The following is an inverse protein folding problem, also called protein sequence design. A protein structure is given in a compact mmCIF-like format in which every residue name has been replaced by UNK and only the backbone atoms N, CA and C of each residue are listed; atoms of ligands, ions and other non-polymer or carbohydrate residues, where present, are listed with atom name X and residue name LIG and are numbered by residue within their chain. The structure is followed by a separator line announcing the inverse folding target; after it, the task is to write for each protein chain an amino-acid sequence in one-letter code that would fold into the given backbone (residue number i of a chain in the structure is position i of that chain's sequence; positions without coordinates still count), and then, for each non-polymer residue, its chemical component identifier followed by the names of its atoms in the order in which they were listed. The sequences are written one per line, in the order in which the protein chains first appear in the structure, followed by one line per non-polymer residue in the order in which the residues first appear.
data_IF_300432258074
#
_entry.id   IF_300432258074
#
_cell.length_a   1.000
_cell.length_b   1.000
_cell.length_c   1.000
_cell.angle_alpha   90.00
_cell.angle_beta   90.00
_cell.angle_gamma   90.00
#
_symmetry.space_group_name_H-M   'P 1'
#
loop_
_entity.id
_entity.type
_entity.pdbx_description
1 polymer ?
#
# COMPACT_ATOMS: atom_id res chain seq x y z
N UNK A 1 0.86 23.67 -5.34
CA UNK A 1 0.95 22.90 -4.43
C UNK A 1 0.26 21.64 -5.40
N UNK A 2 1.25 20.71 -5.74
CA UNK A 2 0.74 19.51 -6.20
C UNK A 2 -0.68 18.77 -5.99
N UNK A 3 -1.55 18.29 -6.31
CA UNK A 3 -2.94 17.82 -5.88
C UNK A 3 -2.80 16.51 -6.23
N UNK A 4 -2.51 15.38 -4.47
CA UNK A 4 -2.36 13.90 -4.57
C UNK A 4 -3.63 14.00 -4.66
N UNK A 5 -3.56 12.60 -5.88
CA UNK A 5 -4.97 11.66 -5.87
C UNK A 5 -4.72 10.08 -5.11
N UNK A 6 -5.22 10.05 -4.16
CA UNK A 6 -4.71 8.94 -3.49
C UNK A 6 -6.36 7.80 -3.35
N UNK A 7 -6.01 6.82 -4.68
CA UNK A 7 -6.83 5.78 -5.07
C UNK A 7 -6.69 4.54 -4.05
N UNK A 8 -7.59 4.02 -2.91
CA UNK A 8 -7.00 3.23 -2.07
C UNK A 8 -8.45 1.64 -2.63
N UNK A 9 -7.87 0.63 -2.50
CA UNK A 9 -8.79 -0.12 -2.69
C UNK A 9 -9.31 -1.30 -1.91
N UNK A 10 -9.88 -1.43 -1.15
CA UNK A 10 -10.70 -2.21 0.32
C UNK A 10 -11.50 -3.12 -0.63
N UNK A 11 -11.64 -4.64 -0.57
CA UNK A 11 -12.39 -5.61 -0.72
C UNK A 11 -13.02 -6.14 0.43
N UNK A 12 -14.68 -6.29 0.66
CA UNK A 12 -15.09 -5.96 1.63
C UNK A 12 -15.68 -7.65 1.41
N UNK A 13 -15.44 -8.54 3.31
CA UNK A 13 -15.87 -9.83 3.43
C UNK A 13 -17.25 -9.56 4.18
N UNK A 14 -18.04 -10.14 3.84
CA UNK A 14 -19.69 -10.26 4.17
C UNK A 14 -19.36 -11.76 5.17
N UNK A 15 -19.39 -11.38 6.56
CA UNK A 15 -19.85 -12.66 7.35
C UNK A 15 -20.65 -12.93 8.60
N UNK A 16 -21.47 -13.84 8.83
CA UNK A 16 -22.43 -13.20 10.13
C UNK A 16 -22.04 -13.49 11.31
N UNK A 17 -22.77 -12.80 12.33
CA UNK A 17 -22.57 -12.90 13.64
C UNK A 17 -22.35 -14.42 14.00
N UNK A 18 -21.79 -14.72 15.13
CA UNK A 18 -22.41 -15.50 16.10
C UNK A 18 -21.15 -15.17 16.91
N UNK A 19 -21.98 -15.03 18.73
CA UNK A 19 -21.46 -14.76 19.88
C UNK A 19 -21.05 -15.64 20.86
N UNK A 20 -19.91 -15.68 21.64
CA UNK A 20 -19.88 -16.33 22.85
C UNK A 20 -18.67 -16.97 23.61
N UNK A 21 -18.58 -16.15 24.61
CA UNK A 21 -17.08 -15.87 25.48
C UNK A 21 -17.12 -17.34 26.46
N UNK A 22 -15.89 -17.37 26.71
CA UNK A 22 -15.48 -18.30 28.04
C UNK A 22 -14.14 -18.21 28.25
N UNK A 23 -13.76 -17.23 29.04
CA UNK A 23 -13.29 -17.69 30.49
C UNK A 23 -12.51 -18.68 30.85
N UNK A 24 -10.68 -18.61 30.85
CA UNK A 24 -9.83 -19.49 31.74
C UNK A 24 -8.35 -18.58 32.22
N UNK A 25 -8.63 -18.88 33.49
CA UNK A 25 -8.08 -18.58 34.59
C UNK A 25 -6.45 -18.89 34.64
N UNK A 26 -5.69 -18.99 35.61
CA UNK A 26 -4.52 -19.31 36.20
C UNK A 26 -3.07 -18.14 35.53
N UNK A 27 -2.23 -18.20 36.48
CA UNK A 27 -2.08 -17.98 37.86
C UNK A 27 -0.46 -17.13 38.21
N UNK A 28 -0.77 -16.58 39.55
CA UNK A 28 0.22 -16.28 39.81
C UNK A 28 1.55 -16.72 40.25
N UNK A 29 2.97 -16.38 39.77
CA UNK A 29 4.14 -17.04 40.87
C UNK A 29 5.18 -15.10 41.07
N UNK A 30 4.88 -15.15 42.05
CA UNK A 30 6.12 -14.25 43.00
C UNK A 30 7.02 -14.96 42.99
N UNK A 31 8.52 -13.91 42.73
CA UNK A 31 9.83 -14.29 43.17
C UNK A 31 10.69 -12.89 43.56
N UNK A 32 10.69 -12.80 44.67
CA UNK A 32 11.72 -11.70 44.77
C UNK A 32 12.93 -11.35 45.12
N UNK A 33 13.66 -10.33 44.78
CA UNK A 33 15.16 -10.08 45.16
C UNK A 33 16.10 -9.25 44.39
N UNK A 34 16.72 -8.03 44.69
CA UNK A 34 17.12 -7.36 46.30
C UNK A 34 17.84 -6.01 45.22
N UNK A 35 17.56 -4.95 46.21
CA UNK A 35 18.43 -3.92 46.41
C UNK A 35 19.93 -3.35 45.63
N UNK A 36 19.86 -1.98 44.61
CA UNK A 36 21.23 -1.73 45.33
C UNK A 36 20.57 -0.23 44.88
N UNK A 37 20.92 1.03 46.23
CA UNK A 37 20.90 2.08 46.05
C UNK A 37 22.26 2.65 45.27
N UNK A 38 22.09 3.66 44.71
CA UNK A 38 23.02 5.01 44.13
C UNK A 38 22.48 5.82 44.17
N UNK A 39 22.42 6.76 45.27
CA UNK A 39 22.52 8.24 44.89
C UNK A 39 23.00 8.79 44.36
N UNK A 40 23.09 9.98 43.44
CA UNK A 40 23.37 10.64 42.74
C UNK A 40 22.64 11.90 42.79
N UNK A 41 22.77 13.25 43.06
CA UNK A 41 21.95 14.56 43.06
C UNK A 41 21.03 14.94 41.81
N UNK A 42 20.23 16.21 42.96
CA UNK A 42 19.29 16.65 42.24
C UNK A 42 20.21 17.55 41.08
N UNK A 43 19.04 17.78 40.12
CA UNK A 43 19.04 18.85 39.09
C UNK A 43 17.21 18.91 38.34
N UNK A 44 16.39 19.60 39.01
CA UNK A 44 15.80 20.24 38.54
C UNK A 44 15.64 21.01 37.43
N UNK A 45 14.69 20.33 36.42
CA UNK A 45 14.68 20.74 35.34
C UNK A 45 12.71 20.45 34.87
N UNK A 46 11.95 21.35 35.19
CA UNK A 46 10.55 21.73 35.09
C UNK A 46 10.55 21.23 33.59
N UNK A 47 8.83 20.54 33.34
CA UNK A 47 8.20 20.98 32.17
C UNK A 47 9.22 20.19 30.93
N UNK A 48 8.93 18.79 31.24
CA UNK A 48 8.41 18.27 29.72
C UNK A 48 7.32 17.57 29.93
N UNK A 49 6.04 17.87 29.67
CA UNK A 49 5.12 17.30 29.46
C UNK A 49 5.23 16.08 28.12
N UNK A 50 5.74 14.88 28.60
CA UNK A 50 6.16 13.83 28.21
C UNK A 50 4.70 13.01 27.52
N UNK A 51 4.04 13.56 27.03
CA UNK A 51 2.78 12.69 26.80
C UNK A 51 3.51 11.30 26.17
N UNK A 52 3.36 10.46 26.98
CA UNK A 52 4.58 9.25 26.66
C UNK A 52 3.08 8.49 26.43
N UNK A 53 2.68 8.15 25.06
CA UNK A 53 2.07 7.68 24.41
C UNK A 53 2.13 5.40 24.84
N UNK A 54 1.27 5.24 25.25
CA UNK A 54 1.29 3.82 25.63
C UNK A 54 1.92 3.47 24.11
N UNK A 55 3.45 2.50 24.30
CA UNK A 55 3.64 1.55 23.80
C UNK A 55 2.79 0.47 22.82
N UNK A 56 1.64 0.46 23.54
CA UNK A 56 0.66 -0.50 22.68
C UNK A 56 0.00 0.44 22.13
N UNK A 57 -0.32 1.67 22.06
CA UNK A 57 -0.95 2.43 21.08
C UNK A 57 -0.10 2.88 19.78
N UNK A 58 1.23 2.86 20.38
CA UNK A 58 2.06 3.49 19.44
C UNK A 58 2.94 2.57 18.52
N UNK A 59 1.87 1.26 18.75
CA UNK A 59 2.26 -0.20 18.02
C UNK A 59 1.67 0.01 16.95
N UNK A 60 2.51 0.26 15.28
CA UNK A 60 2.30 0.29 14.29
C UNK A 60 1.20 -1.17 13.99
N UNK A 61 -0.55 -1.39 13.44
CA UNK A 61 -0.73 -2.11 13.08
C UNK A 61 -0.83 -2.72 11.61
N UNK A 62 -0.46 -3.40 11.22
CA UNK A 62 -1.45 -3.64 9.02
C UNK A 62 -2.32 -4.45 9.27
N UNK A 63 -3.12 -3.53 8.55
CA UNK A 63 -4.38 -3.50 8.30
C UNK A 63 -4.68 -4.48 6.91
N UNK A 64 -3.84 -4.56 6.27
CA UNK A 64 -3.68 -5.15 4.75
C UNK A 64 -3.77 -6.70 4.61
N UNK A 65 -4.09 -7.12 3.41
CA UNK A 65 -3.83 -8.26 2.90
C UNK A 65 -2.43 -9.28 3.66
N UNK A 66 -2.80 -10.40 4.27
CA UNK A 66 -1.37 -11.31 4.77
C UNK A 66 -0.64 -11.69 3.40
N UNK A 67 0.43 -12.26 3.73
CA UNK A 67 1.56 -12.65 2.79
C UNK A 67 1.95 -14.47 2.90
N UNK A 68 1.23 -15.18 2.11
CA UNK A 68 1.81 -16.67 1.96
C UNK A 68 2.96 -16.18 1.08
N UNK A 69 4.52 -16.38 2.25
CA UNK A 69 5.15 -16.76 1.87
C UNK A 69 5.80 -18.25 1.22
N UNK A 70 7.07 -18.39 0.03
CA UNK A 70 6.83 -19.05 -0.82
C UNK A 70 7.83 -19.81 0.01
N UNK A 71 8.40 -21.15 0.24
CA UNK A 71 9.54 -21.44 0.60
C UNK A 71 10.87 -20.95 0.00
N UNK A 72 11.67 -20.10 0.85
CA UNK A 72 12.72 -19.39 0.41
C UNK A 72 13.46 -20.10 0.00
N UNK A 73 13.96 -21.80 0.15
CA UNK A 73 14.65 -22.81 -0.87
C UNK A 73 14.01 -22.88 -2.28
N UNK A 74 12.94 -23.14 -2.50
CA UNK A 74 12.41 -22.97 -4.05
C UNK A 74 12.56 -21.89 -4.41
N UNK A 75 12.59 -20.64 -4.17
CA UNK A 75 12.72 -19.26 -4.63
C UNK A 75 14.26 -19.15 -5.12
N UNK A 76 15.16 -19.82 -4.16
CA UNK A 76 16.25 -19.94 -4.05
C UNK A 76 17.43 -20.40 -5.32
N UNK A 77 16.44 -21.87 -5.42
CA UNK A 77 16.80 -22.96 -6.00
C UNK A 77 16.09 -22.22 -7.52
N UNK A 78 15.17 -22.03 -8.34
CA UNK A 78 14.64 -21.53 -9.61
C UNK A 78 15.69 -20.18 -9.98
N UNK A 79 16.07 -19.21 -8.69
CA UNK A 79 17.16 -18.28 -9.13
C UNK A 79 18.40 -18.42 -9.28
N UNK A 80 18.71 -19.80 -8.83
CA UNK A 80 20.14 -20.29 -9.34
C UNK A 80 20.12 -20.91 -10.52
N UNK A 81 19.49 -21.26 -10.91
CA UNK A 81 18.85 -22.07 -12.31
C UNK A 81 18.89 -21.49 -13.32
N UNK A 82 18.01 -20.39 -13.21
CA UNK A 82 18.17 -19.29 -13.78
C UNK A 82 19.37 -18.51 -14.35
N UNK A 83 20.03 -18.21 -13.07
CA UNK A 83 21.71 -17.75 -13.21
C UNK A 83 22.01 -18.74 -13.98
N UNK A 84 22.71 -19.89 -13.81
CA UNK A 84 22.97 -21.02 -14.05
C UNK A 84 22.65 -21.10 -15.98
N UNK A 85 21.75 -20.92 -16.57
CA UNK A 85 21.34 -20.66 -17.83
C UNK A 85 21.31 -19.62 -18.36
N UNK A 86 21.35 -18.43 -18.09
CA UNK A 86 21.55 -17.50 -18.40
C UNK A 86 23.39 -17.43 -18.64
N UNK A 87 24.14 -17.78 -17.73
CA UNK A 87 25.73 -17.78 -17.75
C UNK A 87 25.99 -18.65 -18.88
N UNK A 88 26.08 -19.91 -19.09
CA UNK A 88 26.23 -20.52 -19.77
C UNK A 88 25.73 -20.16 -21.38
N UNK A 89 24.88 -19.42 -21.61
CA UNK A 89 24.58 -18.39 -22.99
C UNK A 89 26.35 -17.73 -23.78
N UNK A 90 26.50 -18.36 -24.93
CA UNK A 90 27.77 -17.10 -25.15
C UNK A 90 27.00 -16.13 -25.95
N UNK A 91 26.02 -15.70 -26.29
CA UNK A 91 25.11 -14.74 -27.07
C UNK A 91 25.17 -13.79 -25.77
N UNK A 92 24.54 -14.03 -25.10
CA UNK A 92 24.90 -13.13 -23.85
C UNK A 92 26.39 -12.69 -23.34
N UNK A 93 27.27 -13.56 -22.93
CA UNK A 93 28.67 -13.20 -23.00
C UNK A 93 29.00 -12.39 -24.03
N UNK A 94 28.99 -12.68 -25.09
CA UNK A 94 29.49 -12.08 -26.06
C UNK A 94 28.99 -10.57 -25.97
N UNK A 95 27.47 -10.03 -26.04
CA UNK A 95 26.36 -9.17 -26.08
C UNK A 95 27.41 -8.23 -24.58
N UNK A 96 27.60 -8.62 -23.42
CA UNK A 96 28.08 -8.27 -22.64
C UNK A 96 29.84 -7.61 -22.25
N UNK A 97 30.47 -8.91 -22.79
CA UNK A 97 31.74 -7.78 -23.26
C UNK A 97 32.02 -7.52 -23.94
N UNK A 98 30.78 -7.05 -24.91
CA UNK A 98 31.18 -5.90 -25.87
C UNK A 98 30.10 -4.64 -25.70
N UNK A 99 29.54 -4.57 -25.04
CA UNK A 99 29.42 -3.50 -23.85
C UNK A 99 27.62 -3.40 -25.22
N UNK A 100 27.18 -3.93 -25.44
CA UNK A 100 26.02 -3.98 -26.05
C UNK A 100 24.75 -4.32 -25.50
N UNK A 101 24.78 -5.09 -24.22
CA UNK A 101 23.59 -5.81 -23.57
C UNK A 101 22.76 -4.64 -23.13
N UNK A 102 21.01 -5.21 -23.82
CA UNK A 102 20.31 -3.89 -23.61
C UNK A 102 19.53 -4.76 -22.45
N UNK A 103 19.21 -4.57 -21.18
CA UNK A 103 18.12 -4.77 -20.51
C UNK A 103 16.69 -4.39 -20.88
N UNK A 104 15.92 -5.16 -21.02
CA UNK A 104 14.18 -5.41 -21.22
C UNK A 104 13.64 -4.75 -20.22
N UNK A 105 13.31 -3.23 -19.87
CA UNK A 105 12.66 -2.31 -19.01
C UNK A 105 11.39 -2.71 -18.48
N UNK A 106 10.78 -3.32 -19.55
CA UNK A 106 9.19 -3.72 -19.20
C UNK A 106 9.49 -5.29 -18.61
N UNK A 107 9.92 -6.14 -18.98
CA UNK A 107 10.21 -7.32 -17.98
C UNK A 107 10.79 -6.85 -16.64
N UNK A 108 11.58 -6.03 -16.86
CA UNK A 108 12.31 -5.61 -15.41
C UNK A 108 10.55 -5.24 -14.49
N UNK A 109 10.33 -4.10 -14.91
CA UNK A 109 8.85 -3.32 -14.62
C UNK A 109 8.00 -4.24 -14.11
N UNK A 110 7.38 -5.55 -15.30
CA UNK A 110 6.49 -6.62 -14.73
C UNK A 110 7.15 -7.60 -13.62
N UNK A 111 8.84 -7.91 -13.85
CA UNK A 111 9.03 -8.60 -12.15
C UNK A 111 9.03 -7.48 -10.95
N UNK A 112 9.21 -6.53 -11.08
CA UNK A 112 9.49 -5.64 -9.86
C UNK A 112 7.71 -5.46 -9.45
N UNK A 113 6.95 -5.00 -10.11
CA UNK A 113 5.63 -4.91 -9.48
C UNK A 113 5.28 -6.29 -8.75
N UNK A 114 5.51 -7.40 -9.31
CA UNK A 114 5.45 -8.91 -8.32
C UNK A 114 6.12 -9.18 -7.47
N UNK A 115 7.30 -8.96 -7.16
CA UNK A 115 8.06 -8.80 -6.31
C UNK A 115 8.61 -8.04 -5.08
N UNK A 116 9.15 -7.05 -5.56
CA UNK A 116 9.57 -5.73 -4.20
C UNK A 116 8.65 -4.46 -4.57
N UNK A 117 8.06 -4.36 -5.48
CA UNK A 117 7.38 -3.21 -6.00
C UNK A 117 6.02 -3.17 -4.87
N UNK A 118 5.59 -4.22 -4.10
CA UNK A 118 4.38 -3.82 -3.09
C UNK A 118 5.24 -3.25 -1.69
N UNK A 119 6.59 -3.67 -1.73
CA UNK A 119 7.13 -3.13 -0.17
C UNK A 119 7.59 -1.53 -0.63
N UNK A 120 7.66 -1.46 -1.64
CA UNK A 120 8.97 -0.14 -1.96
C UNK A 120 7.63 1.16 -1.92
N UNK A 121 6.18 0.75 -2.24
CA UNK A 121 5.16 1.33 -2.48
C UNK A 121 4.44 1.93 -1.01
N UNK A 122 4.82 0.85 0.05
CA UNK A 122 4.17 0.98 0.96
C UNK A 122 5.33 1.87 1.82
N UNK A 123 6.58 1.96 1.51
CA UNK A 123 7.72 2.65 2.39
C UNK A 123 7.43 4.09 1.33
N UNK A 124 7.04 4.05 0.00
CA UNK A 124 6.95 5.51 -0.64
C UNK A 124 5.56 6.00 0.50
N UNK A 125 4.97 5.31 0.66
CA UNK A 125 3.11 6.03 1.44
C UNK A 125 3.69 6.10 2.72
N UNK A 126 4.61 5.31 3.12
CA UNK A 126 5.35 6.16 4.63
C UNK A 126 5.50 7.16 4.78
N UNK A 127 6.68 7.23 4.00
CA UNK A 127 7.20 8.68 3.54
C UNK A 127 6.55 10.18 3.05
N UNK A 128 5.26 9.90 1.97
CA UNK A 128 4.46 10.66 1.77
C UNK A 128 3.12 11.33 3.40
N UNK A 129 3.48 10.13 4.22
CA UNK A 129 2.42 10.48 5.43
C UNK A 129 1.22 10.26 5.06
N UNK A 130 1.02 9.36 3.98
CA UNK A 130 -0.41 8.55 3.56
C UNK A 130 -1.03 8.08 5.00
N UNK A 131 -0.27 7.10 5.03
CA UNK A 131 -0.73 6.22 6.41
C UNK A 131 -0.97 6.64 7.89
N UNK A 132 -0.37 8.06 7.94
CA UNK A 132 -0.87 8.82 9.03
C UNK A 132 -1.97 9.25 9.06
N UNK A 133 -2.07 10.33 7.85
CA UNK A 133 -2.83 10.69 7.64
C UNK A 133 -4.50 10.41 8.00
N UNK A 134 -4.45 9.33 6.78
CA UNK A 134 -5.70 8.56 6.38
C UNK A 134 -6.03 7.08 7.43
N UNK A 135 -4.88 6.91 8.32
CA UNK A 135 -5.25 5.42 9.16
C UNK A 135 -4.66 5.81 11.05
N UNK A 136 -4.02 6.96 10.82
CA UNK A 136 -2.90 7.05 11.86
C UNK A 136 -2.03 6.37 12.11
N UNK A 137 -2.00 5.16 12.85
CA UNK A 137 -0.69 3.92 13.62
C UNK A 137 -1.44 3.04 12.49
N UNK A 138 -2.24 2.84 12.08
CA UNK A 138 -2.26 1.79 10.49
C UNK A 138 -1.70 1.84 9.31
N UNK A 139 -1.41 0.80 8.56
CA UNK A 139 -0.64 1.03 7.79
C UNK A 139 -1.21 -0.61 6.79
N UNK A 140 -1.16 -0.36 5.50
CA UNK A 140 -0.79 -1.81 5.07
C UNK A 140 0.10 -1.61 3.79
N UNK A 141 0.56 -3.06 2.85
CA UNK A 141 0.87 -3.40 1.92
C UNK A 141 0.26 -3.81 0.73
N UNK A 142 0.28 -2.92 -0.26
CA UNK A 142 -0.90 -2.90 -1.29
C UNK A 142 -0.17 -4.18 -1.86
N UNK A 143 -0.77 -5.21 -2.20
CA UNK A 143 -1.05 -6.04 -3.02
C UNK A 143 -1.70 -6.44 -4.44
N UNK A 144 -2.87 -5.56 -4.60
CA UNK A 144 -3.44 -5.46 -5.85
C UNK A 144 -2.57 -4.33 -6.71
N UNK A 145 -1.62 -4.01 -7.74
CA UNK A 145 -1.49 -3.53 -8.71
C UNK A 145 -2.68 -2.75 -8.69
N UNK A 146 -2.54 -1.08 -9.03
CA UNK A 146 -3.77 -0.63 -9.54
C UNK A 146 -2.79 0.43 -10.72
N UNK A 147 -3.63 0.15 -11.81
CA UNK A 147 -3.11 1.17 -13.08
C UNK A 147 -4.26 1.46 -13.09
N UNK A 148 -4.08 3.40 -13.00
CA UNK A 148 -4.64 4.75 -13.45
C UNK A 148 -3.93 5.96 -14.72
N UNK A 149 -4.86 5.80 -15.27
CA UNK A 149 -4.06 7.07 -16.61
C UNK A 149 -5.59 8.10 -16.57
N UNK A 150 -4.94 9.00 -17.18
CA UNK A 150 -5.86 10.00 -17.32
C UNK A 150 -5.73 10.27 -19.19
N UNK A 151 -7.01 10.60 -19.83
CA UNK A 151 -7.27 10.70 -21.16
C UNK A 151 -6.83 12.33 -21.74
N UNK A 152 -5.76 12.58 -22.23
CA UNK A 152 -5.50 14.34 -22.62
C UNK A 152 -5.43 14.73 -24.08
N UNK A 153 -5.45 14.03 -24.98
CA UNK A 153 -5.74 14.28 -25.95
C UNK A 153 -6.44 13.49 -27.16
N UNK A 154 -7.70 12.56 -26.54
CA UNK A 154 -8.17 12.00 -27.78
C UNK A 154 -7.29 10.20 -27.82
N UNK A 155 -6.01 10.49 -28.01
CA UNK A 155 -5.50 9.25 -27.98
C UNK A 155 -4.36 9.19 -27.00
N UNK A 156 -3.49 9.96 -26.23
CA UNK A 156 -2.57 10.38 -25.35
C UNK A 156 -3.58 9.83 -23.75
N UNK A 157 -2.81 8.69 -23.47
CA UNK A 157 -2.35 8.72 -21.63
C UNK A 157 -1.33 9.19 -20.84
N UNK A 158 -2.35 9.74 -19.72
CA UNK A 158 -0.97 9.94 -18.80
C UNK A 158 -1.25 9.53 -17.56
N UNK A 159 0.01 8.67 -17.28
CA UNK A 159 -0.06 7.40 -16.61
C UNK A 159 -0.17 8.01 -14.71
N UNK A 160 -0.61 7.59 -14.23
CA UNK A 160 -0.60 7.99 -12.92
C UNK A 160 -0.01 6.83 -11.90
N UNK A 161 1.54 7.74 -11.62
CA UNK A 161 2.75 6.50 -10.48
C UNK A 161 2.36 7.25 -9.47
N UNK A 162 3.35 6.24 -8.52
CA UNK A 162 3.50 6.95 -7.35
C UNK A 162 4.35 8.26 -6.91
N UNK A 163 3.62 9.20 -6.72
CA UNK A 163 4.58 10.34 -6.61
C UNK A 163 4.27 11.14 -7.64
N UNK A 164 4.26 10.84 -9.16
CA UNK A 164 4.33 12.03 -10.28
C UNK A 164 3.40 12.95 -10.53
N UNK A 165 3.89 14.50 -10.59
CA UNK A 165 2.80 15.14 -10.79
C UNK A 165 1.89 14.91 -11.72
N UNK A 166 0.77 15.39 -11.85
CA UNK A 166 -0.09 15.42 -12.82
C UNK A 166 -1.28 16.51 -12.78
N UNK A 167 -1.32 17.36 -14.28
CA UNK A 167 -1.85 19.03 -14.07
C UNK A 167 -3.51 18.46 -14.03
N UNK A 168 -4.50 20.05 -13.33
CA UNK A 168 -5.38 19.47 -13.04
C UNK A 168 -6.09 19.86 -14.60
N UNK A 169 -5.50 20.05 -15.60
CA UNK A 169 -5.84 20.01 -16.72
C UNK A 169 -6.20 19.16 -17.71
N UNK A 170 -5.24 17.88 -17.07
CA UNK A 170 -4.83 16.20 -17.28
C UNK A 170 -6.01 15.43 -16.34
N UNK A 171 -5.98 15.81 -15.56
CA UNK A 171 -7.49 15.17 -14.57
C UNK A 171 -8.74 15.78 -14.77
N UNK A 172 -9.37 16.39 -15.83
CA UNK A 172 -10.34 17.41 -15.56
C UNK A 172 -11.31 16.39 -16.08
N UNK A 173 -11.44 14.85 -16.62
CA UNK A 173 -12.44 13.64 -16.21
C UNK A 173 -11.76 12.82 -15.33
N UNK A 174 -12.69 11.72 -15.41
CA UNK A 174 -12.36 10.79 -14.54
C UNK A 174 -11.11 9.98 -15.37
N UNK A 175 -10.24 9.39 -14.92
CA UNK A 175 -9.52 8.44 -15.07
C UNK A 175 -10.05 6.84 -15.62
N UNK A 176 -9.28 6.15 -16.58
CA UNK A 176 -9.01 5.20 -16.76
C UNK A 176 -8.58 4.07 -16.06
N UNK A 177 -9.39 3.26 -14.72
CA UNK A 177 -8.46 2.87 -14.12
C UNK A 177 -8.66 0.84 -14.77
N UNK A 178 -7.62 -0.05 -14.20
CA UNK A 178 -7.61 -1.41 -14.01
C UNK A 178 -6.74 -1.89 -13.34
N UNK A 179 -7.30 -2.66 -12.70
CA UNK A 179 -6.35 -3.89 -11.99
C UNK A 179 -7.16 -5.62 -11.85
N UNK A 180 -6.78 -6.01 -11.38
CA UNK A 180 -7.06 -7.45 -11.58
C UNK A 180 -8.16 -7.91 -10.18
N UNK A 181 -9.04 -7.78 -10.14
CA UNK A 181 -9.97 -8.49 -9.26
C UNK A 181 -10.18 -9.36 -9.01
N UNK A 182 -10.36 -10.82 -9.99
CA UNK A 182 -10.21 -11.96 -10.51
C UNK A 182 -9.16 -12.57 -9.71
N UNK A 183 -8.06 -12.29 -9.23
CA UNK A 183 -6.86 -12.91 -8.00
C UNK A 183 -7.12 -12.69 -6.85
N UNK A 184 -7.39 -13.50 -6.10
CA UNK A 184 -7.15 -13.36 -4.65
C UNK A 184 -5.60 -12.91 -4.55
N UNK A 185 -5.75 -11.69 -3.71
CA UNK A 185 -4.79 -10.98 -3.15
C UNK A 185 -3.48 -11.85 -1.75
N UNK A 186 -3.95 -12.74 -1.34
CA UNK A 186 -3.38 -13.75 -0.36
C UNK A 186 -2.65 -14.59 -0.81
N UNK A 187 -3.46 -15.20 -1.90
CA UNK A 187 -2.86 -16.78 -2.46
C UNK A 187 -2.44 -16.25 -4.02
N UNK A 188 -2.67 -15.52 -4.51
CA UNK A 188 -2.19 -14.77 -6.13
C UNK A 188 -3.06 -16.01 -7.05
N UNK A 189 -4.05 -16.55 -6.67
CA UNK A 189 -4.53 -17.09 -7.54
C UNK A 189 -6.50 -16.65 -7.92
N UNK A 190 -6.80 -17.39 -8.72
CA UNK A 190 -7.86 -17.23 -9.43
C UNK A 190 -8.85 -17.20 -8.31
N UNK A 191 -9.70 -16.31 -8.03
CA UNK A 191 -10.56 -16.42 -6.80
C UNK A 191 -11.81 -17.54 -7.33
N UNK A 192 -12.17 -18.03 -6.82
CA UNK A 192 -13.01 -19.38 -6.61
C UNK A 192 -14.66 -18.82 -7.22
N UNK A 193 -14.96 -17.48 -6.63
CA UNK A 193 -15.98 -16.68 -6.65
C UNK A 193 -15.58 -15.67 -6.60
N UNK A 194 -17.06 -14.98 -7.11
CA UNK A 194 -17.01 -13.27 -7.47
C UNK A 194 -16.44 -12.48 -6.13
N UNK A 195 -15.66 -11.83 -6.86
CA UNK A 195 -14.96 -10.28 -5.78
C UNK A 195 -15.71 -9.32 -5.67
N UNK A 196 -15.08 -8.35 -4.85
CA UNK A 196 -16.24 -7.35 -4.72
C UNK A 196 -14.78 -6.60 -4.29
N UNK A 197 -14.83 -4.56 -4.72
CA UNK A 197 -13.85 -4.00 -4.67
C UNK A 197 -14.79 -2.81 -4.43
N UNK A 198 -13.63 -1.63 -3.81
CA UNK A 198 -14.53 -0.62 -3.73
C UNK A 198 -12.93 0.43 -4.07
N UNK A 199 -13.09 1.76 -4.50
CA UNK A 199 -12.25 2.40 -5.43
C UNK A 199 -12.72 3.75 -4.54
N UNK A 200 -11.71 4.42 -3.37
CA UNK A 200 -12.13 5.57 -3.12
C UNK A 200 -10.92 6.45 -3.31
N UNK A 201 -11.00 7.98 -3.97
CA UNK A 201 -10.11 8.93 -4.58
C UNK A 201 -10.45 10.24 -3.99
N UNK A 202 -9.19 10.35 -2.61
CA UNK A 202 -8.97 11.13 -1.34
C UNK A 202 -8.07 12.10 -1.46
N UNK A 203 -7.76 13.66 -1.22
CA UNK A 203 -7.13 14.59 -1.21
C UNK A 203 -7.04 14.85 0.29
N UNK A 204 -5.70 14.37 1.20
CA UNK A 204 -5.97 14.68 2.74
C UNK A 204 -5.36 16.30 3.02
N UNK A 205 -4.71 17.13 1.82
CA UNK A 205 -4.20 18.00 2.14
C UNK A 205 -5.23 19.05 1.28
N UNK A 206 -6.73 18.83 1.27
CA UNK A 206 -7.29 19.50 0.44
C UNK A 206 -7.67 20.88 0.90
N UNK A 207 -7.85 20.58 2.64
CA UNK A 207 -8.91 21.51 3.39
C UNK A 207 -8.05 22.56 4.45
N UNK A 208 -8.42 23.47 3.56
CA UNK A 208 -7.93 25.16 4.59
C UNK A 208 -8.22 24.77 5.81
N UNK A 209 -9.58 25.44 6.22
CA UNK A 209 -9.85 25.60 7.65
C UNK A 209 -9.86 24.65 9.25
N UNK A 210 -9.62 23.26 8.38
CA UNK A 210 -9.84 21.90 9.13
C UNK A 210 -8.22 21.24 8.46
N UNK A 211 -7.44 21.34 9.52
CA UNK A 211 -6.53 20.44 9.12
C UNK A 211 -7.03 18.69 9.23
N UNK A 212 -7.94 18.46 9.64
CA UNK A 212 -7.94 16.53 9.58
C UNK A 212 -8.71 16.30 8.66
N UNK A 213 -9.61 17.14 8.15
CA UNK A 213 -10.41 17.37 7.31
C UNK A 213 -10.09 16.31 5.42
N UNK A 214 -10.80 15.79 4.71
CA UNK A 214 -9.96 15.32 3.60
C UNK A 214 -11.08 15.58 2.46
N UNK A 215 -10.93 15.82 1.07
CA UNK A 215 -11.63 16.15 0.16
C UNK A 215 -11.91 14.77 -0.74
N UNK A 216 -13.13 14.32 -0.83
CA UNK A 216 -13.43 12.95 -1.58
C UNK A 216 -13.84 13.41 -3.30
N UNK A 217 -12.74 13.06 -4.15
CA UNK A 217 -13.04 13.52 -5.17
C UNK A 217 -13.64 12.23 -6.20
N UNK A 218 -13.36 10.97 -5.28
CA UNK A 218 -14.30 9.78 -6.29
C UNK A 218 -14.71 8.72 -5.55
N UNK A 219 -16.06 8.47 -5.58
CA UNK A 219 -16.12 7.13 -4.56
C UNK A 219 -17.14 6.32 -5.51
N UNK A 220 -16.39 4.76 -5.68
CA UNK A 220 -17.33 3.84 -6.42
C UNK A 220 -17.20 2.20 -5.35
N UNK A 221 -18.51 1.92 -5.22
CA UNK A 221 -17.95 0.80 -4.30
C UNK A 221 -18.79 -0.38 -5.07
N UNK A 222 -18.94 -1.57 -3.94
CA UNK A 222 -19.90 -2.42 -4.66
C UNK A 222 -18.69 -3.09 -6.26
N UNK A 223 -17.63 -2.54 -6.64
CA UNK A 223 -16.73 -3.07 -7.89
C UNK A 223 -17.22 -4.94 -8.43
N UNK A 224 -17.72 -5.44 -9.40
CA UNK A 224 -17.42 -6.51 -9.53
C UNK A 224 -16.13 -6.91 -10.23
N UNK A 225 -15.85 -7.86 -9.72
CA UNK A 225 -14.48 -8.94 -10.11
C UNK A 225 -13.51 -7.73 -11.11
N UNK A 226 -13.55 -6.33 -10.64
CA UNK A 226 -12.56 -5.63 -10.78
C UNK A 226 -13.01 -4.79 -11.93
N UNK A 227 -14.45 -5.06 -12.72
CA UNK A 227 -15.04 -4.11 -13.83
C UNK A 227 -15.27 -2.55 -13.02
N UNK A 228 -14.71 -1.73 -13.07
CA UNK A 228 -15.07 -0.31 -12.38
C UNK A 228 -16.25 0.27 -12.67
N UNK A 229 -16.43 -0.13 -13.88
CA UNK A 229 -17.74 0.33 -14.65
C UNK A 229 -19.09 -0.19 -14.61
N UNK A 230 -19.01 -1.60 -13.79
CA UNK A 230 -20.24 -2.16 -13.27
C UNK A 230 -20.74 -1.98 -11.61
N UNK A 231 -19.31 -0.73 -11.12
CA UNK A 231 -19.84 -0.58 -9.64
C UNK A 231 -20.48 0.26 -9.37
N UNK A 232 -20.95 0.71 -8.10
CA UNK A 232 -21.99 2.02 -7.56
C UNK A 232 -21.65 2.98 -7.30
N UNK A 233 -21.62 3.94 -8.30
CA UNK A 233 -21.21 5.46 -8.18
C UNK A 233 -21.72 6.35 -6.63
N UNK A 234 -21.01 6.39 -5.69
CA UNK A 234 -21.59 6.62 -4.55
C UNK A 234 -21.15 8.46 -4.10
N UNK A 235 -20.03 8.70 -4.75
CA UNK A 235 -19.75 10.12 -5.00
C UNK A 235 -18.97 10.31 -6.45
N UNK A 236 -19.75 11.34 -7.16
CA UNK A 236 -19.24 11.25 -8.75
C UNK A 236 -17.87 12.21 -8.86
N UNK A 237 -17.43 11.91 -10.01
CA UNK A 237 -15.98 12.54 -9.79
C UNK A 237 -15.66 13.78 -9.64
N UNK A 238 -15.10 14.54 -9.25
CA UNK A 238 -14.39 15.71 -8.82
C UNK A 238 -13.20 16.35 -9.35
N UNK A 239 -12.76 16.87 -10.43
CA UNK A 239 -11.41 17.28 -10.68
C UNK A 239 -10.68 17.41 -9.62
N UNK A 240 -8.95 17.76 -9.54
CA UNK A 240 -8.59 18.07 -8.78
C UNK A 240 -8.96 19.86 -9.32
N UNK A 241 -8.64 20.36 -8.01
CA UNK A 241 -8.86 22.00 -7.77
C UNK A 241 -7.94 22.71 -6.81
N UNK A 242 -6.45 22.39 -7.49
CA UNK A 242 -5.75 22.94 -6.39
C UNK A 242 -5.70 24.58 -6.21
N UNK A 243 -5.22 25.65 -5.01
CA UNK A 243 -5.38 26.80 -4.75
C UNK A 243 -4.46 27.36 -5.48
N UNK A 244 -4.35 28.43 -6.02
CA UNK A 244 -3.31 29.56 -6.34
C UNK A 244 -2.61 29.48 -5.85
#
# INVERSE_FOLDING_TARGET
NPTWIYSSLFPFQNSPSHRTKRVGQLELADHHSTLLQGHRHAGAILGAEETATDPEVAARINIGFPQLKESRSAQLKARLEHLKAQRSSKELEQLARTNKLIIDLDKVQRTYVKTTGQHDLRLLADHYGIFEHLFGSAYFVPRVPLSISYEVDGDSLAPVYNGNVIKPAEAAKAPQISFDGLLDPITGQAAGQDTYWTLLATNPDAHYTNATAECLHWFIANIPNGKVGDGQVLAEYLPPFPPR
#
